data_IF_749942527180
#
_entry.id   IF_749942527180
#
_cell.length_a   1.000
_cell.length_b   1.000
_cell.length_c   1.000
_cell.angle_alpha   90.00
_cell.angle_beta   90.00
_cell.angle_gamma   90.00
#
_symmetry.space_group_name_H-M   'P 1'
#
loop_
_entity.id
_entity.type
_entity.pdbx_description
1 polymer ?
#
# COMPACT_ATOMS: atom_id res chain seq x y z
N UNK A 1 15.75 1.71 8.99
CA UNK A 1 15.86 0.40 9.22
C UNK A 1 17.47 -0.25 10.00
N UNK A 2 18.63 0.10 8.99
CA UNK A 2 19.76 -0.69 9.58
C UNK A 2 20.52 0.81 10.59
N UNK A 3 19.86 1.41 11.03
CA UNK A 3 20.30 2.68 12.44
C UNK A 3 19.61 2.39 13.84
N UNK A 4 18.51 1.27 13.65
CA UNK A 4 17.67 0.96 15.08
C UNK A 4 18.16 -0.47 15.79
N UNK A 5 19.28 -0.92 15.26
CA UNK A 5 19.82 -2.00 15.92
C UNK A 5 21.36 -2.10 17.12
N UNK A 6 21.53 -0.26 17.42
CA UNK A 6 22.83 0.05 17.82
C UNK A 6 22.53 0.31 19.33
N UNK A 7 21.46 0.62 19.52
CA UNK A 7 21.26 0.84 21.23
C UNK A 7 20.80 -0.42 21.94
N UNK A 8 21.25 -0.65 22.84
CA UNK A 8 20.68 -2.49 23.52
C UNK A 8 20.08 -1.99 24.79
N UNK A 9 18.31 -2.01 24.55
CA UNK A 9 17.48 -1.83 25.20
C UNK A 9 16.87 -3.06 25.09
N UNK A 10 16.71 -4.31 25.48
CA UNK A 10 15.63 -5.23 25.47
C UNK A 10 14.27 -5.12 26.36
N UNK A 11 13.83 -4.24 25.97
CA UNK A 11 12.20 -4.71 25.55
C UNK A 11 11.84 -5.72 24.83
N UNK A 12 11.52 -6.68 25.07
CA UNK A 12 10.54 -7.74 23.89
C UNK A 12 9.36 -6.65 23.60
N UNK A 13 9.54 -7.02 22.32
CA UNK A 13 8.65 -5.58 21.09
C UNK A 13 8.00 -6.62 20.96
N UNK A 14 7.17 -7.15 20.70
CA UNK A 14 6.30 -8.40 19.95
C UNK A 14 6.03 -7.85 18.63
N UNK A 15 6.88 -7.61 17.82
CA UNK A 15 6.23 -7.24 16.54
C UNK A 15 5.58 -8.32 15.54
N UNK A 16 3.70 -8.00 16.33
CA UNK A 16 2.58 -8.51 15.42
C UNK A 16 2.72 -8.28 14.22
N UNK A 17 3.24 -8.87 13.44
CA UNK A 17 3.40 -9.31 12.02
C UNK A 17 1.44 -9.46 11.57
N UNK A 18 0.39 -9.16 10.97
CA UNK A 18 -0.88 -9.87 10.70
C UNK A 18 -0.80 -10.17 9.58
N UNK A 19 -0.03 -11.58 9.36
CA UNK A 19 -0.19 -12.45 8.24
C UNK A 19 -1.91 -12.85 8.16
N UNK A 20 -2.53 -12.12 7.42
CA UNK A 20 -4.05 -12.94 7.25
C UNK A 20 -3.68 -14.13 6.48
N UNK A 21 -3.32 -15.68 6.83
CA UNK A 21 -2.96 -16.46 6.29
C UNK A 21 -4.42 -17.24 5.88
N UNK A 22 -5.28 -17.09 4.61
CA UNK A 22 -6.59 -17.92 4.59
C UNK A 22 -6.23 -18.86 4.28
N UNK A 23 -5.88 -20.02 5.03
CA UNK A 23 -5.93 -21.38 4.72
C UNK A 23 -6.96 -22.19 5.42
N UNK A 24 -7.54 -22.65 4.04
CA UNK A 24 -8.83 -23.39 4.22
C UNK A 24 -8.94 -24.50 5.50
N UNK A 25 -8.94 -24.64 6.91
CA UNK A 25 -9.35 -25.38 7.69
C UNK A 25 -8.94 -24.55 9.59
N UNK A 26 -8.39 -23.26 9.44
CA UNK A 26 -7.76 -23.14 10.77
C UNK A 26 -8.12 -21.66 10.85
N UNK A 27 -8.97 -21.38 12.33
CA UNK A 27 -10.05 -20.07 12.29
C UNK A 27 -8.94 -19.35 13.59
N UNK A 28 -7.33 -19.43 13.50
CA UNK A 28 -6.73 -17.95 14.32
C UNK A 28 -6.55 -16.66 13.25
N UNK A 29 -7.09 -15.63 13.71
CA UNK A 29 -6.54 -14.57 13.12
C UNK A 29 -5.40 -13.84 13.07
N UNK A 30 -4.45 -14.22 13.96
CA UNK A 30 -3.31 -13.93 14.85
C UNK A 30 -2.55 -15.06 15.31
N UNK A 31 -0.93 -15.55 14.55
CA UNK A 31 0.01 -16.22 15.33
C UNK A 31 0.89 -15.32 16.27
N UNK A 32 1.18 -16.95 16.87
CA UNK A 32 2.35 -16.26 17.79
C UNK A 32 1.75 -16.87 19.56
N UNK A 33 2.61 -16.68 20.41
CA UNK A 33 2.15 -16.55 22.00
C UNK A 33 1.39 -15.26 22.24
N UNK A 34 -0.50 -15.29 22.85
CA UNK A 34 -0.81 -14.35 23.32
C UNK A 34 -1.07 -14.65 24.59
N UNK A 35 -0.60 -13.92 25.56
CA UNK A 35 -1.19 -13.69 26.62
C UNK A 35 -2.21 -12.63 26.88
N UNK A 36 -3.47 -13.01 27.64
CA UNK A 36 -4.59 -11.90 27.95
C UNK A 36 -3.90 -10.88 28.98
N UNK A 37 -4.44 -9.46 28.46
CA UNK A 37 -3.32 -8.48 29.75
C UNK A 37 -2.46 -7.68 28.80
N UNK A 38 -1.60 -8.86 28.21
CA UNK A 38 0.10 -7.86 27.62
C UNK A 38 -0.72 -6.74 27.20
N UNK A 39 0.40 -5.92 26.58
CA UNK A 39 0.12 -4.58 26.18
C UNK A 39 0.73 -5.18 24.50
N UNK A 40 0.28 -4.67 23.26
CA UNK A 40 0.85 -4.84 21.94
C UNK A 40 0.81 -3.84 21.57
N UNK A 41 2.01 -3.48 21.02
CA UNK A 41 2.62 -2.33 19.65
C UNK A 41 2.37 -2.49 18.25
N UNK A 42 1.14 -1.78 17.56
CA UNK A 42 1.06 -1.97 16.33
C UNK A 42 2.30 -0.86 15.99
N UNK A 43 2.93 -1.64 14.44
CA UNK A 43 3.76 -1.22 13.74
C UNK A 43 3.60 -0.94 12.48
N UNK A 44 3.05 -0.12 11.28
CA UNK A 44 2.75 -0.01 10.47
C UNK A 44 3.54 0.87 9.25
N UNK A 45 3.80 0.61 8.24
CA UNK A 45 4.46 1.44 7.27
C UNK A 45 3.38 3.03 6.95
N UNK A 46 2.49 3.15 6.45
CA UNK A 46 1.64 3.81 6.19
C UNK A 46 0.20 4.23 6.47
N UNK A 47 0.79 5.23 7.44
CA UNK A 47 -1.54 5.61 8.02
C UNK A 47 -1.86 6.95 6.94
N UNK A 48 -2.98 6.77 6.51
CA UNK A 48 -4.12 7.33 5.77
C UNK A 48 -4.92 7.48 6.28
N UNK A 49 -6.32 7.08 7.13
CA UNK A 49 -7.25 7.06 7.41
C UNK A 49 -7.19 6.35 8.93
N UNK A 50 -6.65 5.57 8.60
CA UNK A 50 -6.33 5.02 9.99
C UNK A 50 -7.32 3.49 10.31
N UNK A 51 -8.37 3.24 9.37
CA UNK A 51 -9.08 2.09 9.41
C UNK A 51 -7.96 0.75 9.43
N UNK A 52 -7.10 0.42 8.91
CA UNK A 52 -6.29 -1.12 8.74
C UNK A 52 -5.82 -0.75 10.27
N UNK A 53 -5.07 0.15 10.94
CA UNK A 53 -4.55 0.18 12.16
C UNK A 53 -5.87 -0.21 13.44
N UNK A 54 -7.09 0.47 13.30
CA UNK A 54 -8.15 0.21 13.63
C UNK A 54 -8.77 -1.22 13.57
N UNK A 55 -8.72 -1.87 12.55
CA UNK A 55 -9.57 -3.30 12.24
C UNK A 55 -8.22 -4.02 13.27
N UNK A 56 -7.05 -3.72 12.83
CA UNK A 56 -5.93 -5.29 13.28
C UNK A 56 -6.45 -4.74 14.95
N UNK A 57 -6.62 -3.20 15.97
CA UNK A 57 -6.49 -3.26 17.28
C UNK A 57 -7.71 -4.22 17.44
N UNK A 58 -8.98 -3.96 16.96
CA UNK A 58 -10.23 -4.62 17.09
C UNK A 58 -9.97 -6.13 17.52
N UNK A 59 -9.08 -6.79 16.30
CA UNK A 59 -8.66 -8.54 16.72
C UNK A 59 -8.07 -8.81 17.89
N UNK A 60 -6.72 -7.73 17.79
CA UNK A 60 -6.11 -8.08 18.97
C UNK A 60 -6.50 -8.11 20.44
N UNK A 61 -7.37 -6.80 20.27
CA UNK A 61 -8.12 -6.82 21.61
C UNK A 61 -9.09 -7.74 22.23
N UNK A 62 -9.58 -8.27 20.91
CA UNK A 62 -10.58 -9.39 20.75
C UNK A 62 -10.00 -10.49 21.51
N UNK A 63 -8.63 -11.09 21.41
CA UNK A 63 -7.61 -12.13 21.65
C UNK A 63 -7.38 -11.47 23.39
N UNK A 64 -7.41 -10.13 23.97
CA UNK A 64 -7.49 -10.24 25.23
C UNK A 64 -6.48 -9.37 25.39
N UNK A 65 -5.58 -8.78 24.22
CA UNK A 65 -4.17 -8.15 24.36
C UNK A 65 -5.17 -5.97 24.83
N UNK A 66 -4.33 -5.82 25.62
CA UNK A 66 -4.14 -4.16 25.11
C UNK A 66 -3.19 -3.41 24.47
N UNK A 67 -3.96 -2.39 23.53
CA UNK A 67 -3.15 -1.95 22.48
C UNK A 67 -3.96 -0.49 22.61
N UNK A 68 -2.95 0.42 23.16
CA UNK A 68 -2.72 1.58 23.63
C UNK A 68 -2.25 2.72 22.46
N UNK A 69 -0.61 1.93 21.57
CA UNK A 69 0.23 2.76 20.70
C UNK A 69 0.35 1.52 19.37
N UNK A 70 0.27 3.08 18.17
CA UNK A 70 0.78 2.35 17.21
C UNK A 70 1.84 2.89 16.81
N UNK A 71 3.08 2.74 16.46
CA UNK A 71 4.08 2.92 14.95
C UNK A 71 4.10 3.30 13.46
N UNK A 72 3.94 4.27 13.02
CA UNK A 72 3.52 4.07 12.09
C UNK A 72 5.46 5.05 10.92
N UNK A 73 5.66 4.56 9.60
CA UNK A 73 7.22 5.35 9.05
C UNK A 73 6.35 6.45 8.44
N UNK A 74 4.91 6.53 7.63
CA UNK A 74 4.82 7.68 7.12
C UNK A 74 3.24 7.94 7.72
N UNK A 75 2.82 9.06 8.23
CA UNK A 75 1.40 9.59 8.63
C UNK A 75 0.97 10.23 7.30
N UNK A 76 -0.06 9.98 6.30
CA UNK A 76 -0.57 11.16 4.74
C UNK A 76 -1.31 12.13 5.43
N UNK A 77 -1.20 11.86 6.49
CA UNK A 77 -1.94 13.38 7.30
C UNK A 77 -3.77 13.48 7.03
N UNK A 78 -4.46 12.13 6.77
CA UNK A 78 -5.81 12.17 6.40
C UNK A 78 -6.80 11.98 7.71
N UNK A 79 -6.52 12.34 8.82
CA UNK A 79 -7.44 11.90 9.51
C UNK A 79 -7.49 10.87 10.42
N UNK A 80 -5.98 10.06 10.00
CA UNK A 80 -5.78 8.85 10.36
C UNK A 80 -5.56 8.67 12.32
N UNK A 81 -4.86 9.73 12.22
CA UNK A 81 -4.81 10.39 13.74
C UNK A 81 -5.69 11.00 15.43
N UNK A 82 -6.39 11.14 14.52
CA UNK A 82 -7.59 11.39 15.12
C UNK A 82 -9.00 10.49 15.20
N UNK A 83 -8.54 9.55 14.29
CA UNK A 83 -9.64 8.70 14.45
C UNK A 83 -9.06 7.42 14.85
N UNK A 84 -7.81 7.19 15.27
CA UNK A 84 -7.13 6.39 16.44
C UNK A 84 -7.24 6.70 17.65
N UNK A 85 -7.07 8.17 17.99
CA UNK A 85 -7.21 9.00 19.47
C UNK A 85 -8.36 8.71 19.97
N UNK A 86 -9.75 8.67 19.00
CA UNK A 86 -10.93 8.47 19.36
C UNK A 86 -11.60 6.86 19.77
N UNK A 87 -10.28 5.91 19.57
CA UNK A 87 -10.35 4.90 19.65
C UNK A 87 -9.40 4.04 21.06
N UNK A 88 -8.91 5.30 21.16
CA UNK A 88 -8.11 5.59 22.78
C UNK A 88 -6.57 4.75 22.21
N UNK A 89 -5.97 4.91 20.75
CA UNK A 89 -4.95 4.08 20.15
C UNK A 89 -4.24 5.77 20.00
N UNK A 90 -2.44 5.74 20.54
CA UNK A 90 -2.17 7.36 20.17
C UNK A 90 -1.26 6.70 18.57
N UNK A 91 -1.50 7.21 17.79
CA UNK A 91 -0.16 7.34 16.13
C UNK A 91 0.89 8.39 16.76
N UNK A 92 1.94 7.60 16.64
CA UNK A 92 3.44 7.87 16.88
C UNK A 92 3.89 7.48 15.35
N UNK A 93 3.99 8.87 14.65
CA UNK A 93 4.41 8.97 13.16
C UNK A 93 6.18 9.02 13.02
N UNK A 94 6.65 8.24 12.54
CA UNK A 94 8.21 8.93 12.13
C UNK A 94 8.64 9.84 11.40
N UNK A 95 7.64 10.09 10.58
CA UNK A 95 7.73 11.01 9.33
C UNK A 95 6.11 11.76 8.55
N UNK A 96 5.59 12.61 8.73
CA UNK A 96 4.59 13.22 8.09
C UNK A 96 4.57 13.69 6.53
N UNK A 97 3.91 13.38 5.82
CA UNK A 97 3.66 13.19 4.06
C UNK A 97 4.25 14.82 4.30
N UNK A 98 3.76 16.10 4.93
CA UNK A 98 3.74 17.25 4.55
C UNK A 98 5.51 17.61 4.81
N UNK A 99 6.14 17.02 6.22
CA UNK A 99 7.50 16.79 6.17
C UNK A 99 8.27 16.05 4.98
N UNK A 100 7.92 15.28 4.66
CA UNK A 100 8.90 14.08 3.24
C UNK A 100 8.69 15.22 2.05
N UNK A 101 7.67 16.12 1.77
CA UNK A 101 7.53 16.50 0.33
C UNK A 101 8.07 18.02 1.12
N UNK A 102 8.52 18.76 2.35
CA UNK A 102 9.68 19.95 1.94
C UNK A 102 10.72 18.84 2.53
N UNK A 103 11.24 17.87 2.31
CA UNK A 103 12.33 17.47 2.66
C UNK A 103 12.96 17.23 0.90
N UNK A 104 12.04 16.29 0.45
CA UNK A 104 12.16 16.29 -0.76
C UNK A 104 12.11 17.49 -2.18
N UNK A 105 11.41 18.56 -2.01
CA UNK A 105 11.60 19.82 -2.29
C UNK A 105 13.12 20.58 -2.23
N UNK A 106 13.01 20.29 -0.77
CA UNK A 106 14.66 21.00 -0.38
C UNK A 106 15.69 20.11 -1.26
N UNK A 107 15.62 19.24 -1.23
CA UNK A 107 17.12 18.38 -2.16
C UNK A 107 16.38 18.50 -3.73
N UNK A 108 15.24 19.26 -3.93
CA UNK A 108 15.28 19.41 -5.37
C UNK A 108 15.17 17.88 -6.21
N UNK A 109 14.24 16.73 -5.52
CA UNK A 109 13.65 15.71 -5.96
C UNK A 109 12.50 16.01 -6.49
N UNK A 110 11.51 16.90 -6.04
CA UNK A 110 10.31 17.66 -6.54
C UNK A 110 10.32 18.94 -6.65
N UNK A 111 10.08 19.72 -7.90
CA UNK A 111 9.17 21.30 -7.65
C UNK A 111 8.13 21.43 -6.78
N UNK A 112 8.32 22.69 -6.43
CA UNK A 112 7.14 23.43 -5.67
C UNK A 112 5.75 23.25 -6.17
N UNK A 113 5.55 22.95 -7.67
CA UNK A 113 4.40 23.01 -8.30
C UNK A 113 3.86 21.38 -7.58
N UNK A 114 4.55 20.20 -7.57
CA UNK A 114 4.31 19.03 -7.10
C UNK A 114 3.76 19.12 -5.51
N UNK A 115 4.71 19.73 -5.24
CA UNK A 115 4.15 20.03 -3.45
C UNK A 115 2.95 20.47 -3.47
N UNK A 116 2.46 21.91 -3.99
CA UNK A 116 1.07 22.51 -3.99
C UNK A 116 0.07 21.83 -4.48
N UNK A 117 0.41 20.79 -5.43
CA UNK A 117 -0.38 20.10 -5.49
C UNK A 117 -1.24 18.90 -4.76
N UNK A 118 0.00 18.24 -3.90
CA UNK A 118 -0.07 16.87 -2.85
C UNK A 118 -0.56 17.71 -1.63
N UNK A 119 -0.38 19.17 -1.46
CA UNK A 119 -0.55 19.57 -0.14
C UNK A 119 -2.53 20.20 -0.29
N UNK A 120 -2.37 20.12 -1.51
CA UNK A 120 -3.92 20.32 -1.90
C UNK A 120 -4.76 19.15 -1.91
N UNK A 121 -4.29 17.96 -2.60
CA UNK A 121 -4.69 16.63 -1.96
C UNK A 121 -4.90 16.31 -0.77
N UNK A 122 -4.41 16.38 0.06
CA UNK A 122 -4.20 15.99 1.26
C UNK A 122 -5.19 16.99 1.97
N UNK A 123 -5.38 18.75 1.80
CA UNK A 123 -6.67 19.06 2.51
C UNK A 123 -7.83 18.89 2.02
N UNK A 124 -7.93 18.26 0.51
CA UNK A 124 -9.31 17.68 0.00
C UNK A 124 -9.40 16.10 0.14
N UNK A 125 -8.66 14.92 0.81
CA UNK A 125 -8.99 14.45 0.86
C UNK A 125 -8.62 14.03 2.28
N UNK A 126 -8.92 14.65 3.68
CA UNK A 126 -9.24 14.31 5.05
C UNK A 126 -10.52 13.73 5.32
N UNK A 127 -10.16 12.48 6.19
CA UNK A 127 -11.40 11.38 6.23
C UNK A 127 -11.85 12.20 8.20
N UNK A 128 -12.90 12.90 8.02
CA UNK A 128 -13.14 13.44 9.23
C UNK A 128 -14.08 12.66 9.87
N UNK A 129 -13.95 12.48 11.44
CA UNK A 129 -14.85 11.20 12.27
C UNK A 129 -15.76 11.87 12.43
N UNK A 130 -16.77 11.22 12.09
CA UNK A 130 -18.15 11.65 12.43
C UNK A 130 -18.62 11.72 13.44
N UNK A 131 -19.39 12.72 13.82
CA UNK A 131 -19.81 13.72 15.10
C UNK A 131 -20.70 12.40 15.67
N UNK A 132 -20.71 12.84 17.30
CA UNK A 132 -21.30 11.82 17.77
C UNK A 132 -23.48 12.52 17.69
N UNK A 133 -23.01 13.50 17.49
CA UNK A 133 -24.71 14.12 17.95
C UNK A 133 -24.99 14.56 16.24
N UNK A 134 -24.80 14.22 15.14
CA UNK A 134 -25.57 15.09 13.88
C UNK A 134 -26.78 13.40 13.93
N UNK A 135 -27.90 13.88 13.41
CA UNK A 135 -28.73 12.66 13.19
C UNK A 135 -27.84 12.45 11.50
N UNK A 136 -27.97 11.15 11.32
CA UNK A 136 -27.77 10.58 10.20
C UNK A 136 -28.16 11.55 9.00
N UNK A 137 -27.68 12.16 7.78
CA UNK A 137 -28.05 12.45 6.83
C UNK A 137 -28.78 10.85 5.89
N UNK A 138 -30.17 11.12 6.00
CA UNK A 138 -30.82 9.26 5.74
C UNK A 138 -30.87 9.50 4.36
N UNK A 139 -29.77 9.46 3.52
CA UNK A 139 -29.56 9.00 2.41
C UNK A 139 -28.80 8.21 1.90
N UNK A 140 -28.86 6.61 2.39
CA UNK A 140 -27.95 6.03 1.71
C UNK A 140 -28.28 5.54 0.31
N UNK A 141 -27.40 6.62 -0.28
CA UNK A 141 -27.49 5.99 -1.71
C UNK A 141 -26.24 5.46 -2.07
N UNK A 142 -26.03 4.42 -1.73
CA UNK A 142 -25.22 3.12 -1.90
C UNK A 142 -24.30 3.98 -3.37
N UNK A 143 -22.92 3.97 -3.22
CA UNK A 143 -22.57 4.31 -3.98
C UNK A 143 -22.59 3.54 -5.11
N UNK A 144 -22.86 3.60 -5.92
CA UNK A 144 -22.85 2.31 -7.33
C UNK A 144 -21.67 2.73 -8.28
N UNK A 145 -21.00 1.68 -7.50
CA UNK A 145 -19.69 1.36 -7.28
C UNK A 145 -19.29 0.74 -9.28
N UNK A 146 -18.99 1.34 -9.81
CA UNK A 146 -18.86 1.72 -11.21
C UNK A 146 -18.37 0.18 -11.41
N UNK A 147 -18.79 -0.60 -12.35
CA UNK A 147 -18.19 -2.03 -12.72
C UNK A 147 -16.33 -1.73 -13.29
N UNK A 148 -15.81 -2.64 -13.21
CA UNK A 148 -14.30 -2.12 -13.64
C UNK A 148 -14.27 -1.97 -15.05
N UNK A 149 -15.17 -2.86 -16.11
CA UNK A 149 -15.95 -2.03 -17.63
C UNK A 149 -15.82 -0.08 -17.75
N UNK A 150 -16.94 -0.20 -16.66
CA UNK A 150 -17.13 1.29 -16.79
C UNK A 150 -15.97 2.31 -16.38
N UNK A 151 -15.05 1.88 -15.52
CA UNK A 151 -13.97 2.08 -15.07
C UNK A 151 -13.03 2.67 -16.04
N UNK A 152 -12.83 1.65 -16.81
CA UNK A 152 -11.20 1.26 -17.48
C UNK A 152 -11.86 2.51 -19.09
N UNK A 153 -13.11 2.61 -19.35
CA UNK A 153 -13.94 3.86 -20.04
C UNK A 153 -13.35 5.37 -19.71
N UNK A 154 -13.43 5.76 -18.13
CA UNK A 154 -13.60 6.71 -17.52
C UNK A 154 -12.25 7.98 -18.01
N UNK A 155 -12.69 9.17 -18.36
CA UNK A 155 -12.25 10.22 -18.91
C UNK A 155 -10.65 10.22 -18.07
N UNK A 156 -9.39 10.90 -19.08
CA UNK A 156 -8.19 10.56 -18.01
C UNK A 156 -7.61 9.67 -17.48
N UNK A 157 -8.30 8.17 -17.88
CA UNK A 157 -7.69 7.05 -16.97
C UNK A 157 -6.28 6.75 -18.28
N UNK A 158 -5.44 6.23 -16.99
CA UNK A 158 -4.13 5.66 -17.53
C UNK A 158 -4.71 4.39 -18.62
N UNK A 159 -3.69 4.26 -19.73
CA UNK A 159 -3.92 3.36 -20.44
C UNK A 159 -3.68 1.66 -19.86
N UNK A 160 -2.55 1.90 -19.22
CA UNK A 160 -2.20 0.25 -18.33
C UNK A 160 -3.34 0.20 -16.87
N UNK A 161 -4.07 0.91 -17.00
CA UNK A 161 -5.24 0.86 -15.54
C UNK A 161 -6.42 0.51 -16.19
N UNK A 162 -6.30 1.14 -17.87
CA UNK A 162 -8.13 0.34 -18.50
C UNK A 162 -7.43 -0.60 -18.48
N UNK A 163 -6.39 -1.43 -19.13
CA UNK A 163 -5.74 -2.62 -19.89
C UNK A 163 -6.32 -3.21 -18.13
N UNK A 164 -5.63 -2.87 -16.95
CA UNK A 164 -5.72 -3.94 -16.16
C UNK A 164 -7.47 -3.97 -15.75
N UNK A 165 -8.41 -2.99 -15.59
CA UNK A 165 -9.80 -2.92 -15.11
C UNK A 165 -10.56 -4.34 -15.86
N UNK A 166 -10.38 -3.70 -17.52
CA UNK A 166 -10.56 -4.24 -18.20
C UNK A 166 -10.13 -5.73 -17.92
N UNK A 167 -9.16 -6.03 -17.35
CA UNK A 167 -8.92 -7.64 -17.00
C UNK A 167 -9.51 -8.25 -16.12
N UNK A 168 -9.65 -7.20 -15.11
CA UNK A 168 -10.36 -7.80 -14.16
C UNK A 168 -11.76 -8.20 -14.09
N UNK A 169 -12.54 -7.33 -14.71
CA UNK A 169 -13.41 -7.17 -15.64
C UNK A 169 -14.06 -8.31 -16.61
N UNK A 170 -12.69 -9.07 -17.45
CA UNK A 170 -12.46 -9.85 -17.94
C UNK A 170 -13.30 -11.33 -17.62
N UNK A 171 -12.18 -11.52 -16.52
CA UNK A 171 -11.52 -12.05 -15.30
C UNK A 171 -12.51 -13.00 -14.57
N UNK A 172 -13.45 -11.99 -14.15
CA UNK A 172 -14.31 -11.37 -12.87
C UNK A 172 -13.51 -11.83 -11.21
N UNK A 173 -12.28 -11.05 -11.52
CA UNK A 173 -10.89 -11.04 -10.47
C UNK A 173 -10.29 -9.66 -10.38
N UNK A 174 -10.15 -9.68 -8.85
CA UNK A 174 -9.45 -8.17 -8.69
C UNK A 174 -8.31 -8.72 -7.45
N UNK A 175 -7.76 -10.21 -7.39
CA UNK A 175 -6.90 -11.21 -7.35
C UNK A 175 -5.66 -10.39 -7.48
N UNK A 176 -4.72 -10.34 -6.61
CA UNK A 176 -3.09 -9.90 -7.03
C UNK A 176 -2.45 -11.05 -6.38
N UNK A 177 -1.66 -11.75 -6.87
CA UNK A 177 -0.49 -12.47 -6.45
C UNK A 177 0.75 -11.78 -6.12
N UNK A 178 0.70 -11.96 -4.96
CA UNK A 178 2.88 -12.11 -4.96
C UNK A 178 3.50 -13.35 -4.45
N UNK A 179 4.33 -13.81 -5.29
CA UNK A 179 4.75 -15.01 -4.66
C UNK A 179 6.51 -14.89 -4.71
N UNK A 180 7.07 -15.29 -3.74
CA UNK A 180 8.50 -15.12 -3.58
C UNK A 180 8.97 -16.19 -4.37
N UNK A 181 9.12 -16.48 -5.44
CA UNK A 181 9.63 -17.72 -6.41
C UNK A 181 10.79 -16.88 -6.86
N UNK A 182 12.19 -18.25 -6.65
CA UNK A 182 13.06 -17.65 -6.91
C UNK A 182 13.81 -18.23 -8.35
N UNK A 183 12.52 -19.06 -8.91
CA UNK A 183 12.93 -19.66 -10.09
C UNK A 183 11.74 -19.24 -11.19
N UNK A 184 12.55 -18.98 -11.97
CA UNK A 184 11.47 -18.35 -13.66
C UNK A 184 11.14 -19.63 -13.91
N UNK A 185 11.13 -20.92 -13.90
CA UNK A 185 10.39 -21.41 -14.51
C UNK A 185 9.09 -21.87 -13.22
N UNK A 186 9.57 -21.97 -12.75
CA UNK A 186 8.45 -21.67 -11.41
C UNK A 186 7.16 -20.83 -11.42
N UNK A 187 7.80 -19.57 -11.91
CA UNK A 187 6.70 -18.51 -11.88
C UNK A 187 5.87 -18.58 -13.01
N UNK A 188 6.45 -19.02 -14.17
CA UNK A 188 5.48 -19.50 -15.09
C UNK A 188 4.80 -20.34 -15.00
N UNK A 189 4.69 -21.58 -14.35
CA UNK A 189 4.12 -22.82 -14.40
C UNK A 189 3.02 -22.19 -13.32
N UNK A 190 3.32 -20.97 -11.92
CA UNK A 190 2.42 -20.82 -11.50
C UNK A 190 1.39 -19.75 -12.16
N UNK A 191 2.32 -19.02 -13.23
CA UNK A 191 1.58 -17.74 -14.12
C UNK A 191 0.06 -18.87 -14.59
N UNK A 192 0.96 -19.61 -15.35
CA UNK A 192 0.03 -20.56 -16.11
C UNK A 192 -1.76 -21.33 -15.22
N UNK A 193 -1.12 -22.01 -14.53
CA UNK A 193 -2.10 -22.39 -13.06
C UNK A 193 -3.28 -21.47 -12.62
N UNK A 194 -2.37 -20.14 -11.83
CA UNK A 194 -3.32 -19.02 -11.48
C UNK A 194 -3.79 -18.21 -12.25
N UNK A 195 -3.25 -18.00 -13.44
CA UNK A 195 -3.31 -16.68 -14.37
C UNK A 195 -4.84 -16.65 -14.90
N UNK A 196 -6.00 -17.75 -15.00
CA UNK A 196 -7.23 -17.16 -15.17
C UNK A 196 -7.74 -16.65 -13.69
N UNK A 197 -7.33 -16.76 -12.84
CA UNK A 197 -7.88 -16.78 -11.33
C UNK A 197 -7.23 -15.47 -10.60
N UNK A 198 -6.63 -14.76 -11.39
CA UNK A 198 -5.75 -13.69 -10.99
C UNK A 198 -5.74 -12.59 -11.76
N UNK A 199 -5.52 -11.63 -11.48
CA UNK A 199 -5.60 -10.16 -12.36
C UNK A 199 -3.98 -9.74 -12.21
N UNK A 200 -3.13 -9.63 -11.53
CA UNK A 200 -2.38 -9.12 -11.62
C UNK A 200 -1.59 -10.33 -10.57
N UNK A 201 0.24 -10.58 -11.45
CA UNK A 201 1.09 -11.34 -10.82
C UNK A 201 2.20 -10.48 -10.77
N UNK A 202 2.99 -10.41 -9.57
CA UNK A 202 4.46 -9.45 -9.03
C UNK A 202 5.12 -10.36 -9.08
N UNK A 203 6.31 -9.84 -9.95
CA UNK A 203 7.45 -10.76 -9.78
C UNK A 203 8.86 -10.01 -9.53
N UNK A 204 9.92 -10.81 -8.86
CA UNK A 204 10.99 -9.99 -8.35
C UNK A 204 11.99 -9.77 -9.37
N UNK A 205 12.75 -8.77 -9.23
CA UNK A 205 13.84 -8.05 -10.38
C UNK A 205 14.50 -8.94 -11.25
N UNK A 206 15.35 -10.43 -10.59
CA UNK A 206 16.05 -10.97 -10.78
C UNK A 206 15.27 -11.94 -11.93
N UNK A 207 14.21 -12.41 -11.78
CA UNK A 207 13.30 -12.83 -12.77
C UNK A 207 12.97 -12.47 -13.65
N UNK A 208 12.58 -10.92 -13.57
CA UNK A 208 12.25 -10.11 -14.67
C UNK A 208 13.37 -9.47 -15.34
N UNK A 209 14.82 -9.64 -15.16
CA UNK A 209 15.91 -9.73 -15.90
C UNK A 209 16.24 -10.91 -16.76
N UNK A 210 15.55 -12.36 -16.27
CA UNK A 210 15.79 -13.52 -17.00
C UNK A 210 15.04 -13.88 -18.17
N UNK A 211 13.97 -12.76 -18.07
CA UNK A 211 12.96 -13.19 -19.05
C UNK A 211 12.58 -11.80 -19.98
N UNK A 212 13.62 -11.12 -20.85
CA UNK A 212 13.24 -10.27 -21.64
C UNK A 212 12.47 -10.38 -22.49
N UNK A 213 11.84 -11.54 -22.79
CA UNK A 213 11.18 -11.82 -23.81
C UNK A 213 10.27 -11.51 -24.25
N UNK A 214 9.17 -11.26 -22.54
CA UNK A 214 7.56 -10.70 -21.81
C UNK A 214 8.04 -9.44 -20.96
N UNK A 215 9.28 -9.31 -20.52
CA UNK A 215 9.57 -8.07 -19.04
C UNK A 215 10.19 -7.15 -20.34
N UNK A 216 9.44 -6.24 -20.83
CA UNK A 216 9.92 -4.76 -21.29
C UNK A 216 10.22 -3.79 -19.99
N UNK A 217 10.58 -3.94 -19.16
CA UNK A 217 10.66 -2.61 -18.21
C UNK A 217 10.21 -2.89 -16.36
N UNK A 218 11.19 -2.16 -15.88
CA UNK A 218 10.72 -1.71 -14.48
C UNK A 218 9.80 -0.70 -14.05
N UNK A 219 8.63 -0.65 -13.43
CA UNK A 219 8.78 1.06 -12.46
C UNK A 219 9.06 0.80 -11.60
N UNK A 220 10.23 2.25 -10.98
CA UNK A 220 11.32 2.10 -9.96
C UNK A 220 11.60 3.10 -9.97
N UNK A 221 11.78 3.55 -8.89
CA UNK A 221 11.80 5.19 -8.24
C UNK A 221 13.76 5.46 -8.23
N UNK A 222 14.63 4.37 -8.75
CA UNK A 222 15.51 3.79 -8.83
C UNK A 222 15.65 3.13 -9.93
N UNK A 223 17.33 2.98 -10.72
CA UNK A 223 17.35 1.47 -11.66
C UNK A 223 17.29 0.44 -11.23
N UNK A 224 16.82 -0.49 -11.33
CA UNK A 224 16.61 -1.97 -10.37
C UNK A 224 17.63 -2.91 -11.42
N UNK A 225 17.73 -3.06 -12.88
CA UNK A 225 18.81 -3.80 -13.84
C UNK A 225 19.86 -2.78 -14.52
N UNK A 226 20.76 -3.84 -14.48
CA UNK A 226 21.81 -2.90 -15.17
C UNK A 226 21.62 -3.34 -17.09
N UNK A 227 20.78 -4.38 -16.92
CA UNK A 227 20.49 -5.11 -18.58
C UNK A 227 20.23 -3.79 -19.38
N UNK A 228 20.57 -3.21 -20.79
CA UNK A 228 20.33 -2.16 -21.42
C UNK A 228 18.97 -2.32 -21.87
N UNK A 229 18.86 -3.95 -22.47
CA UNK A 229 17.20 -3.84 -22.67
C UNK A 229 16.04 -3.53 -21.97
N UNK A 230 16.42 -3.42 -20.34
CA UNK A 230 14.82 -2.98 -20.10
C UNK A 230 14.39 -1.56 -19.51
N UNK A 231 13.18 -1.03 -20.67
CA UNK A 231 13.14 0.05 -19.62
C UNK A 231 13.09 0.17 -18.06
N UNK A 232 13.23 1.43 -17.74
CA UNK A 232 13.03 2.06 -16.85
C UNK A 232 12.47 3.06 -16.34
N UNK A 233 11.08 3.17 -15.69
CA UNK A 233 10.27 3.84 -15.78
C UNK A 233 9.71 4.29 -14.16
N UNK A 234 10.00 5.35 -14.26
CA UNK A 234 9.74 5.89 -12.43
C UNK A 234 8.28 6.28 -12.08
N UNK A 235 8.20 5.68 -11.15
CA UNK A 235 6.60 6.03 -10.95
C UNK A 235 6.19 7.73 -11.04
N UNK A 236 5.08 7.78 -11.79
CA UNK A 236 5.04 9.50 -11.81
C UNK A 236 5.38 9.94 -13.39
N UNK A 237 6.04 9.62 -14.23
CA UNK A 237 6.45 9.70 -15.24
C UNK A 237 5.04 9.97 -16.80
N UNK A 238 4.17 11.07 -16.85
CA UNK A 238 3.81 11.24 -17.91
C UNK A 238 4.78 11.49 -19.08
N UNK A 239 4.18 9.95 -19.68
CA UNK A 239 5.12 10.19 -20.81
C UNK A 239 3.65 11.19 -21.91
N UNK A 240 4.27 12.56 -22.45
CA UNK A 240 3.81 13.31 -23.37
C UNK A 240 4.19 12.97 -24.68
N UNK A 241 2.91 12.91 -25.33
CA UNK A 241 2.91 12.22 -26.76
C UNK A 241 3.81 12.95 -27.46
N UNK A 242 4.81 13.07 -27.39
CA UNK A 242 6.05 14.00 -28.19
C UNK A 242 7.44 14.43 -27.93
N UNK A 243 8.03 13.87 -26.58
CA UNK A 243 9.29 14.56 -25.80
C UNK A 243 10.60 13.42 -27.13
N UNK A 244 11.51 13.59 -27.55
CA UNK A 244 12.65 12.97 -27.83
C UNK A 244 13.44 12.70 -26.53
N UNK A 245 13.71 11.53 -26.57
CA UNK A 245 14.50 10.15 -25.28
C UNK A 245 15.37 11.24 -25.21
N UNK A 246 15.58 11.51 -23.47
CA UNK A 246 16.63 11.80 -22.98
C UNK A 246 17.53 11.01 -22.72
N UNK A 247 18.91 11.00 -23.25
CA UNK A 247 19.92 10.11 -22.91
C UNK A 247 20.35 10.02 -21.87
N UNK A 248 20.79 8.90 -20.83
CA UNK A 248 21.45 8.78 -19.73
C UNK A 248 22.34 8.21 -20.72
#
# INVERSE_FOLDING_TARGET
>A
MKLLMEKGMISLMILCYLITFISPGTKRLIEGAINPGETCLIIEDVVTSGSSVLETAEVLQKEGLKVTDAIVLLDREQGGKDKLQAHGIRLHPVCTLSKMLDILEQQKKIDAEMVERVKRFIQENVFVAANPNGSLPSVKKEPKELSFGARAELPGIHPVASKLLRLMQKKETNLCLSADISESRELLQLADALGPRICLLKTHVKMAEEHSEFVVGFISGSRVSMKPEFLHLTPGVQLEAGGKPVDW
#
